data_IF_426984291079
#
_entry.id   IF_426984291079
#
_cell.length_a   1.000
_cell.length_b   1.000
_cell.length_c   1.000
_cell.angle_alpha   90.00
_cell.angle_beta   90.00
_cell.angle_gamma   90.00
#
_symmetry.space_group_name_H-M   'P 1'
#
loop_
_entity.id
_entity.type
_entity.pdbx_description
1 polymer ?
#
# COMPACT_ATOMS: atom_id res chain seq x y z
N UNK A 1 8.64 35.95 -40.68
CA UNK A 1 7.33 35.55 -40.90
C UNK A 1 7.18 34.61 -40.08
N UNK A 2 6.51 34.57 -38.99
CA UNK A 2 5.83 33.11 -38.01
C UNK A 2 4.31 33.26 -38.59
N UNK A 3 4.46 31.82 -38.84
CA UNK A 3 2.71 30.96 -39.17
C UNK A 3 2.90 29.98 -37.91
N UNK A 4 1.80 30.52 -36.87
CA UNK A 4 1.47 29.25 -36.04
C UNK A 4 0.39 28.00 -36.77
N UNK A 5 0.58 27.29 -36.21
CA UNK A 5 -0.18 25.93 -36.79
C UNK A 5 -1.37 25.17 -35.71
N UNK A 6 -2.07 25.81 -35.71
CA UNK A 6 -3.13 25.43 -34.73
C UNK A 6 -3.60 24.48 -35.42
N UNK A 7 -3.18 22.79 -34.59
CA UNK A 7 -4.14 22.17 -35.09
C UNK A 7 -5.39 21.63 -34.22
N UNK A 8 -6.26 21.62 -34.91
CA UNK A 8 -7.66 22.04 -33.92
C UNK A 8 -8.01 20.21 -34.99
N UNK A 9 -8.41 19.21 -33.91
CA UNK A 9 -8.66 18.10 -34.46
C UNK A 9 -9.82 18.00 -34.44
N UNK A 10 -10.60 17.63 -35.51
CA UNK A 10 -12.51 17.49 -35.49
C UNK A 10 -12.69 16.75 -35.07
N UNK A 11 -13.43 16.40 -34.24
CA UNK A 11 -13.61 14.90 -33.46
C UNK A 11 -14.69 13.93 -34.25
N UNK A 12 -14.98 14.64 -35.41
CA UNK A 12 -15.51 13.87 -36.71
C UNK A 12 -14.80 13.07 -37.36
N UNK A 13 -13.05 13.29 -37.35
CA UNK A 13 -12.72 12.18 -38.72
C UNK A 13 -12.20 10.73 -37.99
N UNK A 14 -12.71 10.49 -36.94
CA UNK A 14 -12.62 9.10 -36.57
C UNK A 14 -13.81 8.06 -36.97
N UNK A 15 -14.58 8.42 -37.80
CA UNK A 15 -16.05 7.85 -38.31
C UNK A 15 -16.07 6.73 -39.32
N UNK A 16 -14.86 6.61 -40.14
CA UNK A 16 -14.52 6.51 -41.46
C UNK A 16 -13.44 5.06 -41.74
N UNK A 17 -13.97 3.98 -41.14
CA UNK A 17 -13.18 2.81 -41.29
C UNK A 17 -14.08 2.04 -41.82
N UNK A 18 -14.59 2.09 -43.04
CA UNK A 18 -15.38 1.04 -44.17
C UNK A 18 -14.76 0.24 -44.56
N UNK A 19 -14.42 -0.84 -44.68
CA UNK A 19 -14.00 -2.19 -45.56
C UNK A 19 -13.30 -2.16 -46.70
N UNK A 20 -11.73 -2.66 -46.90
CA UNK A 20 -11.63 -3.28 -47.89
C UNK A 20 -11.55 -4.82 -47.81
N UNK A 21 -12.02 -5.89 -48.82
CA UNK A 21 -11.59 -6.82 -48.49
C UNK A 21 -10.47 -8.19 -48.64
N UNK A 22 -9.94 -9.08 -48.79
CA UNK A 22 -10.79 -10.61 -48.98
C UNK A 22 -10.09 -11.48 -48.08
N UNK A 23 -11.23 -12.79 -47.99
CA UNK A 23 -10.48 -14.31 -47.96
C UNK A 23 -11.02 -14.29 -45.91
N UNK A 24 -11.97 -15.20 -46.40
CA UNK A 24 -12.91 -16.39 -46.53
C UNK A 24 -13.23 -17.36 -46.18
N UNK A 25 -14.63 -17.25 -45.56
CA UNK A 25 -14.55 -18.66 -44.80
C UNK A 25 -15.99 -18.58 -43.83
N UNK A 26 -16.83 -19.57 -43.69
CA UNK A 26 -17.53 -20.00 -42.31
C UNK A 26 -18.29 -19.21 -41.32
N UNK A 27 -19.75 -19.11 -41.79
CA UNK A 27 -20.80 -19.12 -41.13
C UNK A 27 -20.83 -19.56 -39.58
N UNK A 28 -21.21 -19.47 -38.70
CA UNK A 28 -21.90 -19.74 -37.24
C UNK A 28 -21.94 -18.67 -36.24
N UNK A 29 -23.21 -18.75 -36.25
CA UNK A 29 -23.56 -18.07 -35.29
C UNK A 29 -23.12 -18.20 -33.56
N UNK A 30 -22.47 -17.18 -33.27
CA UNK A 30 -22.60 -17.26 -31.15
C UNK A 30 -22.82 -16.04 -30.73
N UNK A 31 -24.20 -16.20 -30.17
CA UNK A 31 -24.99 -15.38 -29.87
C UNK A 31 -24.02 -14.28 -28.75
N UNK A 32 -24.40 -13.21 -29.12
CA UNK A 32 -24.00 -12.23 -27.88
C UNK A 32 -24.46 -12.77 -26.19
N UNK A 33 -23.38 -13.51 -25.89
CA UNK A 33 -23.93 -13.39 -24.48
C UNK A 33 -23.23 -11.39 -24.02
N UNK A 34 -24.53 -10.58 -24.42
CA UNK A 34 -24.18 -9.55 -24.09
C UNK A 34 -23.63 -9.28 -22.34
N UNK A 35 -22.98 -9.18 -21.62
CA UNK A 35 -22.64 -8.97 -20.27
C UNK A 35 -23.33 -7.72 -19.97
N UNK A 36 -23.89 -7.71 -18.89
CA UNK A 36 -25.25 -6.67 -18.53
C UNK A 36 -24.55 -5.61 -17.87
N UNK A 37 -24.87 -4.50 -18.38
CA UNK A 37 -24.02 -3.14 -18.04
C UNK A 37 -23.97 -2.92 -16.56
N UNK A 38 -24.50 -3.77 -15.63
CA UNK A 38 -24.41 -3.60 -14.38
C UNK A 38 -23.04 -4.25 -14.17
N UNK A 39 -22.98 -5.32 -14.44
CA UNK A 39 -20.87 -6.24 -14.30
C UNK A 39 -19.92 -5.46 -15.22
N UNK A 40 -20.53 -5.27 -15.88
CA UNK A 40 -19.25 -3.85 -16.71
C UNK A 40 -18.82 -2.40 -15.74
N UNK A 41 -20.11 -2.29 -14.85
CA UNK A 41 -19.93 -1.06 -13.81
C UNK A 41 -18.92 -1.32 -12.38
N UNK A 42 -19.44 -2.33 -12.59
CA UNK A 42 -19.01 -3.16 -11.03
C UNK A 42 -17.37 -3.53 -11.15
N UNK A 43 -17.26 -4.10 -12.21
CA UNK A 43 -15.55 -4.50 -13.04
C UNK A 43 -14.84 -2.89 -12.98
N UNK A 44 -15.77 -1.83 -13.65
CA UNK A 44 -14.40 -0.51 -13.44
C UNK A 44 -14.63 0.16 -12.24
N UNK A 45 -15.55 -0.26 -11.53
CA UNK A 45 -15.79 -0.11 -9.25
C UNK A 45 -13.97 -0.69 -9.06
N UNK A 46 -14.22 -1.89 -9.80
CA UNK A 46 -13.12 -2.91 -9.08
C UNK A 46 -11.47 -2.17 -9.54
N UNK A 47 -11.80 -1.94 -11.13
CA UNK A 47 -10.32 -1.59 -11.56
C UNK A 47 -9.73 -0.39 -11.05
N UNK A 48 -10.87 0.30 -11.02
CA UNK A 48 -10.47 1.68 -9.95
C UNK A 48 -10.01 1.93 -8.86
N UNK A 49 -10.72 0.31 -8.28
CA UNK A 49 -10.32 0.02 -6.91
C UNK A 49 -8.77 -0.32 -6.56
N UNK A 50 -8.23 -1.00 -7.36
CA UNK A 50 -7.58 -1.82 -7.56
C UNK A 50 -5.88 -0.51 -8.52
N UNK A 51 -6.93 -0.28 -9.57
CA UNK A 51 -5.90 1.00 -9.71
C UNK A 51 -5.14 1.95 -8.17
N UNK A 52 -5.92 2.55 -7.16
CA UNK A 52 -5.98 3.25 -6.32
C UNK A 52 -5.51 2.22 -5.34
N UNK A 53 -5.11 1.21 -5.01
CA UNK A 53 -4.15 0.11 -4.64
C UNK A 53 -2.88 -0.06 -4.87
N UNK A 54 -2.97 0.13 -6.16
CA UNK A 54 -1.77 0.10 -7.16
C UNK A 54 -1.23 1.49 -7.09
N UNK A 55 -1.73 2.93 -7.12
CA UNK A 55 -0.93 3.49 -6.94
C UNK A 55 -0.29 3.74 -5.48
N UNK A 56 -0.97 3.57 -4.23
CA UNK A 56 -0.56 3.50 -3.10
C UNK A 56 0.58 2.47 -2.92
N UNK A 57 0.54 0.93 -3.20
CA UNK A 57 1.42 0.49 -3.18
C UNK A 57 2.91 0.78 -4.56
N UNK A 58 2.62 1.93 -5.20
CA UNK A 58 3.95 2.53 -6.48
C UNK A 58 4.19 3.91 -5.44
N UNK A 59 3.99 4.12 -4.62
CA UNK A 59 4.44 4.87 -3.80
C UNK A 59 5.33 5.17 -2.60
N UNK A 60 5.77 2.91 -2.42
CA UNK A 60 5.89 2.43 -1.34
C UNK A 60 7.68 2.96 -1.76
N UNK A 61 8.20 3.29 -3.16
CA UNK A 61 9.66 3.57 -3.12
C UNK A 61 9.62 5.25 -3.36
N UNK A 62 8.61 5.90 -3.44
CA UNK A 62 8.81 7.47 -2.61
C UNK A 62 9.69 8.06 -1.60
N UNK A 63 11.28 8.42 -1.12
CA UNK A 63 11.70 8.61 -0.01
C UNK A 63 10.56 9.77 0.51
N UNK A 64 9.67 8.98 1.43
CA UNK A 64 9.05 10.20 2.31
C UNK A 64 9.74 10.28 3.57
N UNK A 65 9.96 11.41 4.10
CA UNK A 65 10.51 11.87 5.19
C UNK A 65 10.45 10.71 6.43
N UNK A 66 11.27 10.07 7.39
CA UNK A 66 11.17 9.62 9.01
C UNK A 66 9.76 10.08 9.61
N UNK A 67 9.35 11.49 9.33
CA UNK A 67 8.16 12.23 9.98
C UNK A 67 6.74 12.20 9.32
N UNK A 68 6.84 11.53 8.14
CA UNK A 68 5.70 11.51 7.53
C UNK A 68 4.95 9.80 7.55
N UNK A 69 6.47 9.24 7.10
CA UNK A 69 6.02 7.47 7.47
C UNK A 69 5.42 7.26 8.88
N UNK A 70 6.21 8.00 9.96
CA UNK A 70 5.25 7.74 11.20
C UNK A 70 3.68 8.36 11.35
N UNK A 71 3.79 9.54 10.93
CA UNK A 71 2.09 10.01 10.91
C UNK A 71 1.45 9.11 10.12
N UNK A 72 1.55 8.71 8.66
CA UNK A 72 0.55 7.91 8.25
C UNK A 72 0.02 6.54 9.08
N UNK A 73 0.88 6.18 10.21
CA UNK A 73 0.24 4.94 11.08
C UNK A 73 0.05 5.69 12.05
N UNK A 74 0.22 6.87 12.59
CA UNK A 74 -0.66 7.53 13.90
C UNK A 74 -2.09 8.22 13.05
N UNK A 75 -2.02 8.07 11.80
CA UNK A 75 -3.41 8.30 11.44
C UNK A 75 -3.80 7.52 11.54
N UNK A 76 -3.42 6.08 10.94
CA UNK A 76 -4.36 4.73 11.29
C UNK A 76 -4.48 4.59 12.50
N UNK A 77 -3.69 4.89 13.38
CA UNK A 77 -4.52 4.52 15.26
C UNK A 77 -5.60 5.48 15.55
N UNK A 78 -5.14 7.05 15.22
CA UNK A 78 -6.15 8.06 15.39
C UNK A 78 -8.18 7.24 14.45
N UNK A 79 -7.62 6.51 13.21
CA UNK A 79 -9.04 6.21 12.79
C UNK A 79 -9.64 5.17 13.88
N UNK A 80 -8.58 4.26 14.11
CA UNK A 80 -9.13 2.94 15.33
C UNK A 80 -9.93 3.24 15.89
N UNK A 81 -9.43 4.87 17.23
CA UNK A 81 -9.74 5.52 18.12
C UNK A 81 -10.96 6.09 18.10
N UNK A 82 -11.47 6.46 16.64
CA UNK A 82 -12.44 7.49 16.48
C UNK A 82 -13.71 7.30 17.28
N UNK A 83 -14.19 8.31 18.02
CA UNK A 83 -14.73 7.80 18.97
C UNK A 83 -14.89 7.02 20.19
N UNK A 84 -13.74 7.00 20.29
CA UNK A 84 -13.15 5.93 21.87
C UNK A 84 -12.68 6.84 22.57
N UNK A 85 -13.56 7.37 24.10
CA UNK A 85 -12.64 7.63 25.10
C UNK A 85 -11.67 7.22 25.47
N UNK A 86 -11.18 5.96 25.27
CA UNK A 86 -10.62 5.04 25.75
C UNK A 86 -9.12 5.09 25.27
N UNK A 87 -9.04 5.16 23.66
CA UNK A 87 -7.84 5.55 23.08
C UNK A 87 -7.27 4.01 23.43
N UNK A 88 -7.69 2.71 23.33
CA UNK A 88 -7.64 1.50 23.35
C UNK A 88 -6.16 1.34 22.47
N UNK A 89 -5.92 1.23 21.39
CA UNK A 89 -5.14 1.41 19.95
C UNK A 89 -4.18 2.41 20.08
N UNK A 90 -4.20 3.52 20.49
CA UNK A 90 -2.99 4.47 21.16
C UNK A 90 -2.77 4.13 21.97
N UNK A 91 -2.84 3.54 23.13
CA UNK A 91 -2.25 3.16 24.65
C UNK A 91 -1.02 1.83 24.51
N UNK A 92 -2.26 0.67 23.33
CA UNK A 92 -1.05 -0.61 22.77
C UNK A 92 -0.36 -0.43 21.74
N UNK A 93 -0.32 0.78 20.98
CA UNK A 93 0.73 1.47 20.61
C UNK A 93 2.06 1.85 20.70
N UNK A 94 1.72 2.43 21.92
CA UNK A 94 2.72 3.27 22.85
C UNK A 94 3.40 2.22 24.08
N UNK A 95 2.40 0.71 24.18
CA UNK A 95 3.44 -0.32 24.70
C UNK A 95 4.30 -0.94 24.04
N UNK A 96 3.33 -1.18 22.36
CA UNK A 96 4.74 -2.09 21.83
C UNK A 96 5.42 -1.46 21.11
N UNK A 97 5.55 0.12 20.89
CA UNK A 97 6.57 0.96 20.74
C UNK A 97 7.68 1.05 21.36
N UNK A 98 7.25 1.49 23.47
CA UNK A 98 8.17 1.13 24.37
C UNK A 98 9.17 -0.36 24.29
N UNK A 99 8.44 -1.25 24.08
CA UNK A 99 8.73 -2.57 24.04
C UNK A 99 10.15 -2.67 23.15
N UNK A 100 9.43 -2.20 21.35
CA UNK A 100 10.73 -2.86 20.30
C UNK A 100 11.19 -1.28 19.87
N UNK A 101 11.37 -0.19 20.49
CA UNK A 101 12.03 0.58 20.19
C UNK A 101 13.75 0.75 20.72
N UNK A 102 14.32 0.14 21.38
CA UNK A 102 15.40 -0.20 21.33
C UNK A 102 16.69 -0.66 20.72
N UNK A 103 15.78 -2.22 20.51
CA UNK A 103 16.73 -3.65 19.25
C UNK A 103 15.24 -3.43 18.17
N UNK A 104 15.23 -2.59 17.08
CA UNK A 104 14.44 -2.86 15.95
C UNK A 104 15.00 -4.05 15.14
N UNK A 105 16.08 -4.33 15.31
CA UNK A 105 16.55 -5.66 14.46
C UNK A 105 15.82 -6.77 14.74
N UNK A 106 16.01 -7.14 16.23
CA UNK A 106 15.49 -8.01 16.99
C UNK A 106 14.01 -8.21 16.98
N UNK A 107 13.12 -7.79 16.51
CA UNK A 107 11.57 -7.52 16.26
C UNK A 107 11.11 -9.11 15.64
N UNK A 108 10.39 -9.49 16.51
CA UNK A 108 9.68 -10.46 16.47
C UNK A 108 8.33 -9.97 16.43
N UNK A 109 7.56 -11.16 15.12
CA UNK A 109 6.42 -10.60 14.80
C UNK A 109 5.59 -11.95 14.97
N UNK A 110 4.17 -11.27 16.10
CA UNK A 110 3.51 -12.73 16.13
C UNK A 110 2.62 -12.78 15.33
N UNK A 111 1.95 -13.93 14.41
CA UNK A 111 1.38 -14.59 13.49
C UNK A 111 -0.27 -13.75 14.43
N UNK A 112 -0.50 -13.73 15.36
CA UNK A 112 -1.60 -13.12 15.95
C UNK A 112 -2.03 -12.06 15.91
N UNK A 113 -0.71 -11.17 15.66
CA UNK A 113 -0.91 -9.35 15.42
C UNK A 113 -1.63 -9.22 13.90
N UNK A 114 -1.19 -9.74 13.50
CA UNK A 114 -1.73 -9.56 11.52
C UNK A 114 -3.02 -10.02 11.33
N UNK A 115 -3.40 -10.01 10.41
CA UNK A 115 -4.65 -9.92 9.74
C UNK A 115 -5.02 -11.43 9.34
N UNK A 116 -5.72 -11.54 8.95
CA UNK A 116 -6.38 -12.58 7.77
C UNK A 116 -5.69 -13.16 6.25
N UNK A 117 -5.16 -13.59 5.27
CA UNK A 117 -4.56 -13.61 4.43
C UNK A 117 -5.24 -13.66 3.32
N UNK A 118 -5.02 -12.04 2.55
CA UNK A 118 -5.90 -11.80 1.60
C UNK A 118 -5.12 -12.39 0.34
N UNK A 119 -5.96 -13.09 -0.33
CA UNK A 119 -6.00 -13.98 -1.77
C UNK A 119 -6.05 -12.85 -3.10
N UNK A 120 -5.25 -12.26 -3.31
CA UNK A 120 -5.04 -11.40 -4.22
C UNK A 120 -4.75 -12.21 -6.10
N UNK A 121 -5.54 -11.42 -7.37
CA UNK A 121 -4.85 -11.98 -8.37
C UNK A 121 -4.03 -10.84 -8.61
N UNK A 122 -2.70 -11.77 -9.21
CA UNK A 122 -1.37 -11.38 -9.48
C UNK A 122 -1.43 -10.00 -10.42
N UNK A 123 -0.99 -9.03 -10.50
CA UNK A 123 -0.55 -7.82 -11.26
C UNK A 123 -0.48 -7.81 -12.45
N UNK A 124 -0.61 -8.14 -13.86
CA UNK A 124 -0.46 -8.20 -15.03
C UNK A 124 0.24 -6.92 -15.56
N UNK A 125 1.50 -6.97 -15.87
CA UNK A 125 2.07 -6.50 -17.31
C UNK A 125 1.40 -6.41 -18.26
N UNK A 126 1.13 -5.38 -19.33
CA UNK A 126 0.04 -6.00 -20.75
C UNK A 126 1.08 -6.90 -21.29
N UNK A 127 0.03 -7.85 -21.57
CA UNK A 127 0.74 -8.91 -22.97
C UNK A 127 0.94 -10.14 -22.12
N UNK A 128 0.41 -10.49 -21.60
CA UNK A 128 0.22 -12.28 -20.68
C UNK A 128 -0.91 -12.64 -20.39
N UNK A 129 -2.28 -13.05 -20.78
CA UNK A 129 -3.48 -13.87 -20.93
C UNK A 129 -3.31 -15.45 -20.15
N UNK A 130 -1.94 -15.83 -19.20
CA UNK A 130 -1.91 -16.92 -18.78
C UNK A 130 -2.16 -16.43 -17.45
N UNK A 131 -1.31 -15.23 -16.78
CA UNK A 131 -1.75 -15.07 -15.18
C UNK A 131 -3.01 -14.69 -14.98
N UNK A 132 -4.02 -14.56 -15.72
CA UNK A 132 -4.94 -14.21 -15.51
C UNK A 132 -5.63 -15.16 -14.17
N UNK A 133 -5.67 -16.08 -13.61
CA UNK A 133 -6.29 -17.36 -12.78
C UNK A 133 -5.81 -17.35 -11.70
N UNK A 134 -4.60 -17.27 -11.73
CA UNK A 134 -4.36 -18.24 -10.25
C UNK A 134 -3.83 -16.85 -9.06
N UNK A 135 -4.91 -17.14 -8.17
CA UNK A 135 -4.95 -16.31 -6.87
C UNK A 135 -4.03 -16.60 -6.03
N UNK A 136 -2.43 -16.59 -6.63
CA UNK A 136 -1.46 -17.09 -5.54
C UNK A 136 -0.66 -15.34 -5.23
N UNK A 137 -1.07 -14.46 -5.52
CA UNK A 137 -0.76 -13.10 -4.93
C UNK A 137 -1.17 -13.53 -3.34
N UNK A 138 -0.60 -12.69 -2.11
CA UNK A 138 -1.06 -12.74 -0.88
C UNK A 138 -0.54 -11.10 -0.58
N UNK A 139 -1.65 -10.67 0.52
CA UNK A 139 -1.28 -9.83 0.80
C UNK A 139 -2.31 -9.99 2.70
N UNK A 140 -1.15 -8.80 3.29
CA UNK A 140 -1.78 -8.99 4.87
C UNK A 140 -1.14 -7.58 5.60
N UNK A 141 -1.80 -7.27 6.51
CA UNK A 141 -1.33 -6.35 7.78
C UNK A 141 -1.07 -6.50 9.06
N UNK A 142 0.03 -5.48 9.47
CA UNK A 142 -0.30 -6.19 10.76
C UNK A 142 -1.19 -4.65 11.36
N UNK A 143 -2.02 -5.55 12.45
CA UNK A 143 -3.08 -4.91 13.12
C UNK A 143 -3.12 -3.12 14.13
N UNK A 144 -1.99 -3.61 14.65
CA UNK A 144 -1.76 -2.22 15.76
C UNK A 144 -1.24 -1.43 14.62
N UNK A 145 -0.47 -1.49 13.90
CA UNK A 145 0.41 -0.19 13.12
C UNK A 145 -0.72 0.02 11.72
N UNK A 146 -1.28 -0.87 10.93
CA UNK A 146 -2.19 -1.27 10.05
C UNK A 146 -0.94 -0.93 8.37
N UNK A 147 0.31 -1.28 8.83
CA UNK A 147 1.14 -1.79 7.60
C UNK A 147 0.98 -2.70 6.96
N UNK A 148 0.28 -2.76 5.98
CA UNK A 148 -0.10 -3.84 4.96
C UNK A 148 1.25 -3.52 3.81
N UNK A 149 1.36 -5.25 3.40
CA UNK A 149 2.38 -5.72 2.33
C UNK A 149 2.00 -6.77 1.61
N UNK A 150 2.01 -6.84 0.06
CA UNK A 150 1.72 -7.54 -0.60
C UNK A 150 3.19 -8.49 -1.49
N UNK A 151 3.15 -9.41 -2.07
CA UNK A 151 3.73 -10.41 -2.55
C UNK A 151 3.12 -11.58 -3.94
N UNK A 152 3.63 -10.86 -4.83
CA UNK A 152 3.33 -12.00 -6.08
C UNK A 152 4.21 -12.83 -7.01
N UNK A 153 5.69 -12.56 -6.26
CA UNK A 153 6.54 -12.75 -7.29
C UNK A 153 6.85 -13.99 -7.58
N UNK A 154 6.26 -14.76 -6.77
CA UNK A 154 6.15 -16.72 -7.07
C UNK A 154 4.91 -17.03 -7.71
N UNK A 155 4.63 -18.08 -8.09
CA UNK A 155 3.61 -18.44 -8.92
C UNK A 155 2.82 -19.73 -8.25
N UNK A 156 3.54 -19.65 -6.63
CA UNK A 156 2.96 -20.36 -5.34
C UNK A 156 2.70 -19.27 -4.25
N UNK A 157 1.74 -19.57 -3.16
CA UNK A 157 1.10 -19.05 -2.43
C UNK A 157 2.12 -18.74 -1.25
N UNK A 158 2.72 -20.24 -1.16
CA UNK A 158 3.46 -20.05 0.74
C UNK A 158 4.88 -19.49 0.11
N UNK A 159 5.68 -19.22 -0.44
CA UNK A 159 6.73 -18.34 -0.90
C UNK A 159 6.09 -17.08 -0.80
N UNK A 160 5.29 -16.68 -1.45
CA UNK A 160 4.38 -15.02 -1.08
C UNK A 160 4.21 -14.79 -0.18
N UNK A 161 3.54 -15.13 0.97
CA UNK A 161 3.66 -15.60 2.15
C UNK A 161 4.83 -15.30 2.84
N UNK A 162 5.75 -15.80 2.78
CA UNK A 162 6.65 -15.67 3.32
C UNK A 162 7.37 -14.02 3.11
N UNK A 163 7.92 -13.69 1.63
CA UNK A 163 7.97 -12.50 1.42
C UNK A 163 7.01 -10.92 1.85
N UNK A 164 5.83 -11.43 2.03
CA UNK A 164 4.88 -10.41 2.75
C UNK A 164 5.52 -10.36 4.25
N UNK A 165 5.48 -11.32 4.90
CA UNK A 165 6.30 -11.58 6.54
C UNK A 165 7.53 -11.00 6.48
N UNK A 166 7.92 -10.85 5.39
CA UNK A 166 10.14 -10.25 5.68
C UNK A 166 9.35 -8.75 5.34
N UNK A 167 8.68 -8.45 4.12
CA UNK A 167 8.16 -7.16 4.16
C UNK A 167 7.45 -6.60 4.97
N UNK A 168 7.04 -6.78 5.74
CA UNK A 168 5.84 -6.29 7.13
C UNK A 168 6.87 -6.30 8.22
N UNK A 169 7.88 -6.99 8.44
CA UNK A 169 9.00 -7.19 9.33
C UNK A 169 9.76 -5.44 8.86
N UNK A 170 10.49 -6.13 7.49
CA UNK A 170 11.25 -4.46 7.43
C UNK A 170 10.28 -3.13 7.37
N UNK A 171 9.49 -3.16 6.95
CA UNK A 171 8.51 -1.87 7.64
C UNK A 171 8.48 -1.50 8.82
N UNK A 172 8.34 -2.47 9.60
CA UNK A 172 8.02 -2.26 11.00
C UNK A 172 8.81 -1.85 11.55
N UNK A 173 10.53 -2.09 11.02
CA UNK A 173 12.12 -1.77 11.67
C UNK A 173 11.90 -0.66 11.16
N UNK A 174 12.10 -0.53 10.09
CA UNK A 174 11.78 1.01 9.57
C UNK A 174 10.96 2.20 10.30
N UNK A 175 9.83 1.78 10.70
CA UNK A 175 8.82 2.66 11.67
C UNK A 175 9.66 2.95 12.48
N UNK A 176 10.23 1.76 13.52
CA UNK A 176 11.20 1.75 15.10
C UNK A 176 12.26 2.91 14.70
N UNK A 177 12.71 2.87 13.69
CA UNK A 177 13.93 3.14 13.28
C UNK A 177 13.92 5.05 13.25
N UNK A 178 12.49 5.14 12.33
CA UNK A 178 12.28 6.51 12.01
C UNK A 178 11.83 7.38 13.60
N UNK A 179 11.10 6.68 14.52
CA UNK A 179 10.41 6.86 15.39
C UNK A 179 12.22 7.25 16.30
N UNK A 180 13.60 6.38 16.10
CA UNK A 180 14.68 6.50 16.69
C UNK A 180 15.04 8.32 16.54
N UNK A 181 14.77 7.94 15.07
CA UNK A 181 15.53 9.84 14.38
C UNK A 181 14.72 10.72 15.06
N UNK A 182 13.54 10.64 14.93
CA UNK A 182 12.65 11.81 15.50
C UNK A 182 13.12 12.49 16.87
N UNK A 183 13.11 11.03 17.77
CA UNK A 183 13.45 11.19 19.54
C UNK A 183 14.48 11.74 19.32
N UNK A 184 16.08 11.28 18.65
CA UNK A 184 17.18 11.74 18.26
C UNK A 184 17.14 13.31 18.50
N UNK A 185 16.42 13.67 16.98
CA UNK A 185 15.83 15.61 16.77
C UNK A 185 15.37 16.13 18.24
N UNK A 186 14.75 15.56 18.93
CA UNK A 186 14.10 16.58 19.97
C UNK A 186 15.29 16.46 21.07
N UNK A 187 15.96 15.73 20.86
CA UNK A 187 17.23 15.60 21.93
C UNK A 187 18.35 16.87 21.99
N UNK A 188 18.67 17.33 23.12
CA UNK A 188 19.62 17.97 23.23
C UNK A 188 20.78 18.02 22.72
N UNK A 189 21.81 18.45 22.06
CA UNK A 189 23.11 18.52 21.55
C UNK A 189 23.77 17.84 22.42
N UNK A 190 23.95 17.96 24.34
CA UNK A 190 24.89 17.28 24.82
C UNK A 190 24.20 16.10 25.09
N UNK A 191 22.96 15.72 25.10
CA UNK A 191 22.39 14.00 25.36
C UNK A 191 22.79 13.28 24.02
N UNK A 192 23.23 13.59 22.97
CA UNK A 192 23.70 13.22 21.33
C UNK A 192 24.52 12.78 21.95
N UNK A 193 25.97 13.84 21.82
CA UNK A 193 27.08 13.27 22.19
C UNK A 193 27.55 12.70 23.39
N UNK A 194 26.66 11.84 23.68
CA UNK A 194 26.49 10.91 25.04
C UNK A 194 26.28 9.87 24.40
N UNK A 195 26.10 9.65 23.43
CA UNK A 195 25.14 8.06 22.71
C UNK A 195 24.21 7.78 23.80
N UNK A 196 23.29 8.39 24.36
CA UNK A 196 22.51 7.73 25.50
C UNK A 196 21.47 7.08 24.88
N UNK A 197 21.24 5.61 25.75
CA UNK A 197 19.83 5.45 24.98
C UNK A 197 18.46 6.27 24.83
N UNK A 198 17.96 5.97 23.97
CA UNK A 198 16.58 6.39 23.54
C UNK A 198 15.75 6.81 24.80
N UNK A 199 15.43 8.22 24.81
CA UNK A 199 14.57 8.96 26.18
C UNK A 199 13.42 8.50 25.86
N UNK A 200 12.65 7.25 26.63
CA UNK A 200 11.47 6.84 26.42
C UNK A 200 10.65 8.16 26.93
N UNK A 201 11.22 9.13 28.20
CA UNK A 201 10.33 10.06 28.51
C UNK A 201 9.37 10.64 27.87
N UNK A 202 10.19 11.21 26.66
CA UNK A 202 9.27 11.67 25.70
C UNK A 202 8.53 11.18 24.45
N UNK A 203 8.79 9.71 24.52
CA UNK A 203 7.88 9.30 23.28
C UNK A 203 6.30 9.35 23.75
N UNK A 204 5.94 9.63 24.73
CA UNK A 204 4.20 9.23 25.18
C UNK A 204 3.86 11.06 24.92
N UNK A 205 4.78 12.10 25.26
CA UNK A 205 4.59 13.36 24.56
C UNK A 205 4.38 13.63 23.47
N UNK A 206 5.68 12.76 22.62
CA UNK A 206 5.28 13.40 20.74
C UNK A 206 4.73 12.76 20.39
N UNK A 207 4.34 11.17 20.72
CA UNK A 207 2.92 10.65 20.11
C UNK A 207 1.72 10.77 20.52
N UNK A 208 1.62 11.64 21.90
CA UNK A 208 0.36 12.46 22.00
C UNK A 208 0.25 14.08 20.41
N UNK A 209 1.24 14.60 20.82
CA UNK A 209 1.70 15.53 20.24
C UNK A 209 1.14 15.76 18.65
N UNK A 210 1.60 14.55 18.24
CA UNK A 210 1.45 14.05 16.59
C UNK A 210 -0.18 13.62 16.70
N UNK A 211 -0.39 12.81 17.31
CA UNK A 211 -2.03 12.53 17.39
C UNK A 211 -2.84 13.72 17.51
N UNK A 212 -2.32 14.73 17.78
CA UNK A 212 -3.31 16.22 18.17
C UNK A 212 -3.28 16.93 17.46
N UNK A 213 -2.42 16.98 15.90
CA UNK A 213 -1.74 17.80 14.68
C UNK A 213 -3.03 17.29 13.58
#
# INVERSE_FOLDING_TARGET
MEIEYSLRVDPDDFDDFEQGRAGGGGGGKKGEKRQGDLTLREHAKEVRQNQAENTVNRAENSDKSPAAEVQDVLEYIKSQDAGSVEMKCTTQYLGWLKENIHDPDDLVINEGEMSNWEKLTASVKAGGGGRQTSRNARARTHLLTGIRASAEESRQAYPNETIVMNKIRERLQKHLKNWKVILSASQTDEDRLKQAPVDTGMLEEEVLKRLAT
#
